data_IF_426994462056
#
_entry.id   IF_426994462056
#
_cell.length_a   1.000
_cell.length_b   1.000
_cell.length_c   1.000
_cell.angle_alpha   90.00
_cell.angle_beta   90.00
_cell.angle_gamma   90.00
#
_symmetry.space_group_name_H-M   'P 1'
#
loop_
_entity.id
_entity.type
_entity.pdbx_description
1 polymer ?
#
# COMPACT_ATOMS: atom_id res chain seq x y z
N UNK A 1 -23.02 32.67 25.55
CA UNK A 1 -22.04 33.51 24.43
C UNK A 1 -21.56 31.64 23.85
N UNK A 2 -21.67 31.56 22.38
CA UNK A 2 -20.99 30.55 21.75
C UNK A 2 -19.77 30.49 21.13
N UNK A 3 -19.09 30.10 21.93
CA UNK A 3 -17.40 29.72 21.52
C UNK A 3 -17.83 28.59 20.17
N UNK A 4 -18.11 29.34 19.09
CA UNK A 4 -17.09 28.51 17.66
C UNK A 4 -15.95 28.19 18.04
N UNK A 5 -16.31 26.86 18.12
CA UNK A 5 -14.42 26.05 18.34
C UNK A 5 -13.86 26.38 16.86
N UNK A 6 -12.37 26.42 16.90
CA UNK A 6 -11.84 26.49 15.54
C UNK A 6 -11.20 25.28 15.15
N UNK A 7 -12.02 25.09 13.88
CA UNK A 7 -11.78 23.93 13.87
C UNK A 7 -11.45 23.34 11.87
N UNK A 8 -10.08 24.37 11.60
CA UNK A 8 -9.60 23.87 10.55
C UNK A 8 -9.34 23.03 9.66
N UNK A 9 -10.18 23.24 8.36
CA UNK A 9 -10.07 22.11 7.10
C UNK A 9 -8.81 22.10 6.86
N UNK A 10 -7.49 20.81 6.75
CA UNK A 10 -6.25 21.14 6.19
C UNK A 10 -6.43 21.29 4.92
N UNK A 11 -5.43 21.56 4.85
CA UNK A 11 -5.33 22.74 3.50
C UNK A 11 -4.10 21.56 2.36
N UNK A 12 -4.75 20.70 1.60
CA UNK A 12 -3.81 19.99 0.44
C UNK A 12 -3.48 20.89 -0.25
N UNK A 13 -1.96 21.66 0.35
CA UNK A 13 -0.84 22.16 -0.60
C UNK A 13 0.10 21.04 -0.36
N UNK A 14 0.53 20.59 -1.90
CA UNK A 14 1.95 19.46 -1.77
C UNK A 14 2.80 20.39 -1.24
N UNK A 15 3.84 19.91 -0.22
CA UNK A 15 5.10 20.56 0.63
C UNK A 15 5.51 20.90 -0.55
N UNK A 16 6.68 21.95 -0.32
CA UNK A 16 8.14 22.18 -0.89
C UNK A 16 9.27 20.97 -1.15
N UNK A 17 8.62 19.95 0.21
CA UNK A 17 9.60 18.28 -0.24
C UNK A 17 8.98 17.54 -0.97
N UNK A 18 7.73 17.72 -1.13
CA UNK A 18 6.82 16.73 -2.50
C UNK A 18 7.11 16.98 -3.85
N UNK A 19 7.07 18.54 -3.47
CA UNK A 19 7.12 18.79 -5.03
C UNK A 19 8.75 18.89 -5.71
N UNK A 20 9.77 18.69 -5.11
CA UNK A 20 11.40 18.30 -5.33
C UNK A 20 11.23 17.06 -5.61
N UNK A 21 11.02 16.01 -4.74
CA UNK A 21 10.50 14.62 -5.18
C UNK A 21 9.72 13.98 -6.00
N UNK A 22 8.64 14.83 -6.45
CA UNK A 22 8.02 14.73 -7.66
C UNK A 22 8.67 15.44 -8.68
N UNK A 23 9.49 16.60 -8.93
CA UNK A 23 10.33 17.03 -10.23
C UNK A 23 11.92 15.56 -10.26
N UNK A 24 12.00 15.68 -9.27
CA UNK A 24 13.66 14.63 -9.38
C UNK A 24 12.87 13.17 -9.88
N UNK A 25 11.60 12.38 -9.62
CA UNK A 25 11.15 11.27 -9.80
C UNK A 25 10.71 11.60 -11.53
N UNK A 26 10.63 12.47 -11.92
CA UNK A 26 10.18 12.65 -13.29
C UNK A 26 11.52 12.88 -14.13
N UNK A 27 12.46 13.23 -13.66
CA UNK A 27 13.91 13.64 -14.06
C UNK A 27 14.52 11.81 -13.96
N UNK A 28 14.29 10.98 -13.31
CA UNK A 28 14.57 9.61 -13.40
C UNK A 28 13.84 8.89 -14.25
N UNK A 29 12.33 8.90 -13.99
CA UNK A 29 11.19 8.30 -15.06
C UNK A 29 11.71 8.87 -16.43
N UNK A 30 12.25 10.00 -17.30
CA UNK A 30 12.28 10.24 -18.43
C UNK A 30 13.76 10.51 -18.72
N UNK A 31 14.66 9.48 -17.81
CA UNK A 31 16.05 9.12 -18.59
C UNK A 31 16.91 10.23 -18.32
N UNK A 32 16.71 11.70 -17.91
CA UNK A 32 17.23 12.70 -17.44
C UNK A 32 18.54 12.29 -16.13
N UNK A 33 18.04 11.32 -15.55
CA UNK A 33 18.97 11.11 -13.84
C UNK A 33 18.98 9.67 -14.45
N UNK A 34 20.19 8.98 -14.92
CA UNK A 34 20.60 7.68 -15.03
C UNK A 34 20.77 6.93 -13.70
N UNK A 35 20.21 5.13 -13.74
CA UNK A 35 20.73 4.82 -12.45
C UNK A 35 22.03 4.47 -12.07
N UNK A 36 22.48 5.29 -11.18
CA UNK A 36 23.50 5.10 -10.20
C UNK A 36 24.75 6.21 -10.30
N UNK A 37 24.08 7.39 -11.02
CA UNK A 37 24.28 8.55 -11.31
C UNK A 37 24.03 9.44 -9.85
N UNK A 38 25.32 10.10 -9.52
CA UNK A 38 25.09 10.80 -8.50
C UNK A 38 24.37 11.69 -8.69
N UNK A 39 23.53 12.04 -7.77
CA UNK A 39 22.41 13.63 -7.55
C UNK A 39 23.50 14.90 -7.26
N UNK A 40 22.97 16.13 -7.46
CA UNK A 40 23.69 17.61 -6.63
C UNK A 40 23.82 17.14 -5.29
N UNK A 41 24.78 17.81 -4.69
CA UNK A 41 24.71 17.72 -3.44
C UNK A 41 23.68 18.94 -2.79
N UNK A 42 24.00 18.55 -1.17
CA UNK A 42 22.63 19.40 -0.61
C UNK A 42 22.60 20.58 -0.80
N UNK A 43 23.59 20.98 -0.86
CA UNK A 43 23.71 22.81 -1.06
C UNK A 43 23.09 22.89 -2.57
N UNK A 44 24.02 22.06 -3.98
CA UNK A 44 23.37 22.55 -4.65
C UNK A 44 21.63 22.64 -5.12
N UNK A 45 21.12 21.33 -4.61
CA UNK A 45 20.07 21.22 -5.08
C UNK A 45 19.07 22.38 -3.92
N UNK A 46 19.40 22.99 -2.83
CA UNK A 46 18.97 24.25 -2.29
C UNK A 46 19.32 25.03 -3.23
N UNK A 47 20.49 25.67 -3.67
CA UNK A 47 20.41 26.48 -4.83
C UNK A 47 19.33 26.38 -6.12
N UNK A 48 19.45 24.80 -6.58
CA UNK A 48 18.70 24.95 -8.08
C UNK A 48 17.22 25.17 -7.60
N UNK A 49 16.76 24.73 -6.49
CA UNK A 49 15.26 24.69 -6.18
C UNK A 49 14.79 25.71 -5.24
N UNK A 50 16.06 26.42 -5.25
CA UNK A 50 15.41 28.19 -4.06
C UNK A 50 14.57 27.93 -2.80
N UNK A 51 14.92 26.37 -2.53
CA UNK A 51 14.56 26.11 -0.75
C UNK A 51 15.76 25.77 0.05
N UNK A 52 15.53 25.78 1.60
CA UNK A 52 15.94 25.47 2.62
C UNK A 52 16.41 24.21 2.44
N UNK A 53 17.83 24.14 3.39
CA UNK A 53 18.26 22.43 3.61
C UNK A 53 17.51 21.68 4.14
N UNK A 54 15.94 21.80 5.24
CA UNK A 54 15.42 21.02 5.39
C UNK A 54 14.51 20.58 4.68
N UNK A 55 14.20 21.40 3.79
CA UNK A 55 13.12 20.55 2.33
C UNK A 55 13.28 19.66 1.63
N UNK A 56 15.16 20.27 1.53
CA UNK A 56 16.31 19.14 0.36
C UNK A 56 16.42 17.76 0.86
N UNK A 57 16.63 17.84 2.40
CA UNK A 57 16.63 16.79 3.22
C UNK A 57 15.38 16.09 3.41
N UNK A 58 14.14 16.27 3.59
CA UNK A 58 13.02 16.09 3.55
C UNK A 58 12.48 15.01 2.42
N UNK A 59 12.92 16.04 1.41
CA UNK A 59 12.77 15.55 -0.10
C UNK A 59 13.62 14.11 -0.48
N UNK A 60 14.98 14.54 -0.20
CA UNK A 60 15.71 12.90 0.28
C UNK A 60 15.55 11.78 0.67
N UNK A 61 14.75 12.41 1.73
CA UNK A 61 14.37 11.29 2.87
C UNK A 61 13.04 10.51 1.97
N UNK A 62 12.49 11.31 1.26
CA UNK A 62 11.52 10.66 1.08
C UNK A 62 11.80 9.91 -0.30
N UNK A 63 12.82 10.08 -1.44
CA UNK A 63 13.45 9.61 -2.70
C UNK A 63 14.10 8.46 -1.88
N UNK A 64 14.51 8.22 -0.88
CA UNK A 64 14.98 6.98 -0.01
C UNK A 64 14.03 5.92 0.38
N UNK A 65 13.54 6.48 0.97
CA UNK A 65 12.31 5.70 0.93
C UNK A 65 11.31 5.21 0.08
N UNK A 66 11.54 5.39 -1.32
CA UNK A 66 10.76 5.62 -2.27
C UNK A 66 11.77 4.24 -2.92
N UNK A 67 12.85 4.14 -2.14
CA UNK A 67 14.06 3.32 -2.99
C UNK A 67 14.53 3.94 -4.22
N UNK A 68 14.29 4.96 -4.54
CA UNK A 68 14.73 6.01 -5.79
C UNK A 68 16.19 6.32 -5.45
N UNK A 69 16.34 7.01 -4.51
CA UNK A 69 17.97 7.17 -4.15
C UNK A 69 18.55 6.12 -2.99
N UNK A 70 19.88 6.42 -3.47
CA UNK A 70 20.24 5.30 -1.60
C UNK A 70 21.17 6.55 -1.28
N UNK A 71 21.46 6.83 -0.29
CA UNK A 71 22.63 7.54 0.73
C UNK A 71 23.82 6.96 0.80
N UNK A 72 25.09 7.18 0.70
CA UNK A 72 26.45 6.99 0.79
C UNK A 72 27.01 8.26 1.44
N UNK A 73 27.27 8.44 2.77
CA UNK A 73 27.85 9.30 3.59
C UNK A 73 27.31 10.90 3.31
N UNK A 74 28.19 11.11 2.41
CA UNK A 74 27.25 12.80 2.11
C UNK A 74 26.82 12.83 0.97
N UNK A 75 26.76 11.43 0.15
CA UNK A 75 26.41 11.16 -1.23
C UNK A 75 25.24 11.14 -1.71
N UNK A 76 24.48 10.90 -2.79
CA UNK A 76 22.94 10.16 -2.77
C UNK A 76 23.08 10.53 -4.39
N UNK A 77 22.55 8.99 -4.58
CA UNK A 77 22.95 8.23 -6.10
C UNK A 77 21.66 7.56 -6.26
N UNK A 78 21.11 7.94 -7.68
CA UNK A 78 19.83 6.60 -8.18
C UNK A 78 20.51 5.85 -7.90
N UNK A 79 19.19 5.10 -7.60
CA UNK A 79 19.15 3.60 -7.37
C UNK A 79 19.17 2.75 -9.10
N UNK A 80 19.70 1.67 -9.22
CA UNK A 80 19.62 0.48 -10.20
C UNK A 80 18.08 -0.25 -9.91
N UNK A 81 17.23 0.10 -9.18
CA UNK A 81 16.16 -0.37 -9.24
C UNK A 81 15.12 0.31 -9.74
N UNK A 82 15.22 1.89 -11.04
CA UNK A 82 14.75 2.23 -11.63
C UNK A 82 14.40 1.55 -13.06
N UNK A 83 14.90 0.55 -13.35
CA UNK A 83 14.85 -0.18 -14.37
C UNK A 83 13.19 -1.19 -14.19
N UNK A 84 13.06 -1.01 -13.30
CA UNK A 84 11.71 -1.88 -13.26
C UNK A 84 10.52 -1.32 -13.51
N UNK A 85 9.58 -1.42 -14.71
CA UNK A 85 8.25 -0.76 -15.08
C UNK A 85 7.13 -0.89 -13.99
N UNK A 86 7.28 -1.47 -12.99
CA UNK A 86 6.63 -1.92 -12.32
C UNK A 86 6.92 -0.56 -10.92
N UNK A 87 8.13 -0.43 -10.49
CA UNK A 87 8.40 0.50 -10.25
C UNK A 87 7.52 1.92 -10.67
N UNK A 88 7.66 2.42 -11.50
CA UNK A 88 7.12 3.54 -11.95
C UNK A 88 5.78 3.59 -12.23
N UNK A 89 4.55 2.67 -12.25
CA UNK A 89 3.81 2.37 -12.17
C UNK A 89 3.44 2.49 -10.67
N UNK A 90 4.26 2.17 -9.38
CA UNK A 90 3.97 2.16 -8.10
C UNK A 90 4.59 3.43 -7.81
N UNK A 91 5.05 4.04 -8.10
CA UNK A 91 5.76 5.59 -8.14
C UNK A 91 4.04 6.59 -8.92
N UNK A 92 3.58 6.19 -9.78
CA UNK A 92 2.45 6.83 -10.24
C UNK A 92 1.61 6.60 -9.45
N UNK A 93 1.07 5.71 -9.17
CA UNK A 93 0.25 5.22 -7.64
C UNK A 93 0.09 5.86 -6.80
N UNK A 94 1.47 6.22 -5.74
CA UNK A 94 1.31 6.82 -4.74
C UNK A 94 1.45 8.14 -4.47
N UNK A 95 1.67 8.90 -5.91
CA UNK A 95 1.77 10.35 -6.43
C UNK A 95 0.35 10.83 -7.14
N UNK A 96 -0.25 10.70 -7.83
CA UNK A 96 -1.75 11.06 -7.71
C UNK A 96 -2.81 10.49 -6.90
N UNK A 97 -3.47 11.57 -6.20
CA UNK A 97 -4.54 11.53 -5.76
C UNK A 97 -5.67 10.38 -6.13
N UNK A 98 -5.04 9.05 -5.99
CA UNK A 98 -6.14 8.14 -6.42
C UNK A 98 -7.44 8.12 -5.63
N UNK A 99 -8.37 8.13 -6.32
CA UNK A 99 -9.75 7.98 -5.45
C UNK A 99 -9.75 6.70 -4.33
N UNK A 100 -10.29 6.39 -3.39
CA UNK A 100 -10.03 5.44 -2.49
C UNK A 100 -11.11 4.52 -3.01
N UNK A 101 -12.35 4.73 -3.61
CA UNK A 101 -13.52 3.89 -4.36
C UNK A 101 -12.34 3.21 -5.01
N UNK A 102 -11.89 3.95 -6.61
CA UNK A 102 -10.92 3.27 -7.49
C UNK A 102 -10.29 2.13 -6.39
N UNK A 103 -9.48 2.48 -5.97
CA UNK A 103 -8.42 1.12 -5.22
C UNK A 103 -9.29 0.34 -4.40
N UNK A 104 -10.40 0.55 -3.91
CA UNK A 104 -11.19 -0.22 -3.39
C UNK A 104 -12.16 -1.45 -4.36
N UNK A 105 -12.21 -1.04 -5.63
CA UNK A 105 -13.06 -1.53 -6.30
C UNK A 105 -11.46 -2.84 -7.51
N UNK A 106 -10.48 -2.10 -7.27
CA UNK A 106 -9.06 -2.90 -7.73
C UNK A 106 -9.02 -3.44 -7.24
N UNK A 107 -9.18 -3.56 -5.90
CA UNK A 107 -9.22 -4.53 -5.05
C UNK A 107 -9.79 -5.74 -5.05
N UNK A 108 -10.97 -5.41 -5.08
CA UNK A 108 -12.50 -6.40 -4.77
C UNK A 108 -12.19 -7.01 -6.17
N UNK A 109 -11.96 -6.74 -7.24
CA UNK A 109 -11.32 -7.32 -8.77
C UNK A 109 -10.31 -8.39 -8.98
N UNK A 110 -9.74 -8.21 -8.13
CA UNK A 110 -7.90 -8.97 -8.25
C UNK A 110 -8.27 -9.63 -6.85
N UNK A 111 -8.62 -9.62 -5.33
CA UNK A 111 -9.28 -10.27 -4.52
C UNK A 111 -10.28 -11.89 -5.03
N UNK A 112 -11.75 -11.15 -5.52
CA UNK A 112 -12.62 -11.94 -5.80
C UNK A 112 -12.21 -12.80 -7.15
N UNK A 113 -10.89 -12.59 -7.92
CA UNK A 113 -10.74 -13.48 -8.92
C UNK A 113 -9.67 -14.27 -8.43
N UNK A 114 -8.61 -13.93 -7.99
CA UNK A 114 -7.62 -14.47 -6.94
C UNK A 114 -8.30 -15.41 -6.20
N UNK A 115 -9.07 -15.53 -5.44
CA UNK A 115 -9.83 -16.67 -4.57
C UNK A 115 -9.68 -18.02 -4.63
N UNK A 116 -10.71 -17.97 -6.41
CA UNK A 116 -10.82 -18.91 -7.23
C UNK A 116 -9.57 -20.38 -7.08
N UNK A 117 -8.19 -19.34 -7.20
CA UNK A 117 -7.40 -20.12 -7.55
C UNK A 117 -6.53 -20.93 -6.35
N UNK A 118 -6.85 -19.73 -4.94
CA UNK A 118 -6.49 -20.39 -3.97
C UNK A 118 -7.68 -21.41 -3.34
N UNK A 119 -8.59 -21.49 -3.83
CA UNK A 119 -9.66 -22.79 -3.61
C UNK A 119 -9.37 -23.63 -4.27
N UNK A 120 -8.31 -23.50 -5.48
CA UNK A 120 -8.19 -25.21 -5.72
C UNK A 120 -6.49 -25.28 -5.62
N UNK A 121 -5.64 -24.43 -4.95
CA UNK A 121 -4.31 -24.50 -4.67
C UNK A 121 -3.82 -24.73 -3.50
N UNK A 122 -4.84 -24.08 -2.22
CA UNK A 122 -4.19 -24.04 -1.02
C UNK A 122 -3.63 -24.98 -0.72
N UNK A 123 -2.86 -25.15 0.24
CA UNK A 123 -2.25 -26.32 1.21
C UNK A 123 -3.33 -26.34 2.20
N UNK A 124 -3.04 -27.45 3.03
CA UNK A 124 -3.55 -27.49 4.38
C UNK A 124 -3.41 -26.37 5.55
N UNK A 125 -2.31 -26.24 5.60
CA UNK A 125 -1.09 -25.66 6.45
C UNK A 125 -1.76 -24.03 6.40
N UNK A 126 -2.42 -23.69 5.34
CA UNK A 126 -2.71 -22.13 4.61
C UNK A 126 -3.86 -22.43 5.13
N UNK A 127 -4.71 -23.17 5.01
CA UNK A 127 -6.22 -23.42 5.04
C UNK A 127 -6.05 -22.81 6.99
N UNK A 128 -5.33 -23.52 7.57
CA UNK A 128 -4.98 -23.54 9.16
C UNK A 128 -4.72 -21.92 9.68
N UNK A 129 -4.06 -21.22 8.83
CA UNK A 129 -2.92 -20.71 8.77
C UNK A 129 -4.68 -19.42 8.35
N UNK A 130 -5.33 -19.36 7.95
CA UNK A 130 -6.19 -18.18 7.09
C UNK A 130 -7.19 -18.38 9.17
N UNK A 131 -7.50 -19.49 9.39
CA UNK A 131 -8.02 -19.82 10.38
C UNK A 131 -7.50 -19.55 11.89
N UNK A 132 -6.60 -19.05 11.84
CA UNK A 132 -5.47 -18.74 13.38
C UNK A 132 -5.68 -17.11 12.89
N UNK A 133 -5.81 -16.84 11.99
CA UNK A 133 -5.80 -15.03 11.10
C UNK A 133 -7.33 -14.18 12.08
N UNK A 134 -7.89 -15.38 11.57
CA UNK A 134 -9.36 -15.35 11.54
C UNK A 134 -9.23 -15.09 13.50
N UNK A 135 -9.29 -16.17 13.91
CA UNK A 135 -8.92 -15.59 16.06
C UNK A 135 -8.29 -14.58 15.98
N UNK A 136 -7.33 -14.21 15.40
CA UNK A 136 -6.60 -12.98 16.11
C UNK A 136 -7.06 -12.17 15.39
N UNK A 137 -8.01 -11.75 14.78
CA UNK A 137 -9.45 -10.79 14.88
C UNK A 137 -9.61 -10.74 15.75
N UNK A 138 -10.29 -11.19 16.47
CA UNK A 138 -11.42 -11.18 17.93
C UNK A 138 -10.47 -10.48 18.88
N UNK A 139 -10.15 -9.51 18.62
CA UNK A 139 -9.16 -8.37 19.13
C UNK A 139 -10.12 -7.21 19.59
N UNK A 140 -10.25 -5.81 20.60
CA UNK A 140 -10.48 -4.62 20.38
C UNK A 140 -9.17 -3.75 20.39
N UNK A 141 -7.75 -4.55 20.11
CA UNK A 141 -6.76 -3.39 19.82
C UNK A 141 -7.32 -3.75 18.22
N UNK A 142 -7.32 -2.06 17.78
CA UNK A 142 -7.57 -1.97 16.38
C UNK A 142 -6.40 -2.54 15.81
N UNK A 143 -4.75 -1.98 16.01
CA UNK A 143 -3.89 -2.68 15.19
C UNK A 143 -2.95 -3.74 15.13
N UNK A 144 -3.51 -4.65 16.02
CA UNK A 144 -3.81 -6.30 16.30
C UNK A 144 -4.83 -7.01 14.98
N UNK A 145 -6.05 -5.90 15.10
CA UNK A 145 -6.92 -6.75 14.14
C UNK A 145 -6.19 -5.96 12.72
N UNK A 146 -6.32 -4.95 12.17
CA UNK A 146 -5.81 -4.76 11.14
C UNK A 146 -4.49 -5.05 10.51
N UNK A 147 -3.42 -5.62 11.89
CA UNK A 147 -2.60 -6.51 11.06
C UNK A 147 -2.85 -8.21 10.99
N UNK A 148 -4.06 -8.39 11.63
CA UNK A 148 -4.20 -9.68 11.06
C UNK A 148 -5.33 -9.93 10.03
N UNK A 149 -5.38 -9.01 9.86
CA UNK A 149 -6.60 -8.81 8.31
C UNK A 149 -6.05 -8.88 7.20
N UNK A 150 -4.85 -7.51 7.14
CA UNK A 150 -3.83 -7.46 6.43
C UNK A 150 -3.44 -9.02 6.11
N UNK A 151 -2.65 -9.58 6.94
CA UNK A 151 -2.17 -11.14 6.83
C UNK A 151 -3.04 -12.37 6.28
N UNK A 152 -4.65 -12.25 6.51
CA UNK A 152 -5.45 -12.64 6.21
C UNK A 152 -5.36 -12.80 4.52
N UNK A 153 -5.67 -11.54 3.67
CA UNK A 153 -5.53 -11.60 2.56
C UNK A 153 -4.22 -11.87 1.87
N UNK A 154 -3.29 -11.62 2.23
CA UNK A 154 -2.18 -12.02 2.07
C UNK A 154 -1.93 -13.57 2.03
N UNK A 155 -2.38 -14.21 2.86
CA UNK A 155 -2.02 -15.52 2.88
C UNK A 155 -3.01 -16.03 1.96
N UNK A 156 -4.06 -15.21 1.87
CA UNK A 156 -4.94 -15.41 0.27
C UNK A 156 -4.18 -15.62 -0.83
N UNK A 157 -3.68 -14.33 -1.20
CA UNK A 157 -2.57 -14.41 -2.22
C UNK A 157 -1.77 -15.45 -2.26
N UNK A 158 -0.98 -15.67 -1.31
CA UNK A 158 -0.15 -16.45 -1.39
C UNK A 158 -0.56 -18.34 -1.82
N UNK A 159 -1.97 -18.22 -0.90
CA UNK A 159 -2.81 -19.54 -1.37
C UNK A 159 -2.73 -19.77 -3.27
N UNK A 160 -3.03 -18.88 -3.65
CA UNK A 160 -3.41 -18.50 -4.81
C UNK A 160 -2.26 -19.10 -5.94
N UNK A 161 -0.79 -19.05 -5.16
CA UNK A 161 0.24 -19.34 -5.92
C UNK A 161 0.27 -18.70 -6.86
N UNK A 162 0.45 -17.55 -7.34
CA UNK A 162 0.90 -16.56 -8.43
C UNK A 162 1.29 -15.28 -8.07
N UNK A 163 2.69 -15.28 -8.29
CA UNK A 163 3.44 -14.07 -7.71
C UNK A 163 3.24 -12.86 -8.25
N UNK A 164 3.14 -12.96 -9.37
CA UNK A 164 2.42 -11.54 -10.07
C UNK A 164 1.27 -10.93 -9.85
N UNK A 165 0.49 -11.72 -9.55
CA UNK A 165 -1.13 -11.22 -8.37
C UNK A 165 -0.53 -10.55 -7.27
N UNK A 166 -0.05 -11.73 -6.52
CA UNK A 166 0.79 -11.36 -4.81
C UNK A 166 1.41 -9.72 -4.90
N UNK A 167 2.37 -9.41 -6.04
CA UNK A 167 2.98 -8.26 -6.51
C UNK A 167 2.24 -6.98 -6.21
N UNK A 168 0.86 -7.00 -7.15
CA UNK A 168 0.42 -6.25 -7.84
C UNK A 168 -1.23 -5.63 -6.61
N UNK A 169 -1.38 -6.72 -5.80
CA UNK A 169 -1.88 -6.63 -4.60
C UNK A 169 -1.26 -5.85 -3.15
N UNK A 170 0.38 -6.19 -3.48
CA UNK A 170 1.03 -5.40 -2.28
C UNK A 170 1.07 -4.12 -2.07
N UNK A 171 0.99 -3.69 -3.63
CA UNK A 171 1.15 -2.18 -4.27
C UNK A 171 -0.43 -1.50 -3.66
N UNK A 172 -1.43 -2.81 -3.75
CA UNK A 172 -2.94 -1.84 -3.87
C UNK A 172 -3.31 -1.46 -2.00
N UNK A 173 -2.66 -2.84 -1.66
CA UNK A 173 -2.96 -2.83 -0.15
C UNK A 173 -2.10 -1.70 0.67
N UNK A 174 -0.71 -1.04 0.03
CA UNK A 174 0.19 -0.42 0.45
C UNK A 174 -0.60 1.18 0.64
N UNK A 175 -1.47 1.59 -1.00
CA UNK A 175 -2.24 2.96 -0.80
C UNK A 175 -3.43 2.50 0.18
N UNK A 176 -3.87 1.50 0.64
CA UNK A 176 -5.24 1.56 1.60
C UNK A 176 -4.88 1.96 2.70
N UNK A 177 -3.79 1.34 2.95
CA UNK A 177 -3.22 0.89 4.84
C UNK A 177 -3.68 2.32 5.70
N UNK A 178 -3.97 3.85 5.34
CA UNK A 178 -4.70 4.71 5.93
C UNK A 178 -5.98 4.70 6.07
N UNK A 179 -6.72 3.95 4.60
CA UNK A 179 -7.89 3.82 5.04
C UNK A 179 -8.37 2.58 5.51
N UNK A 180 -8.04 1.66 5.61
CA UNK A 180 -8.43 0.52 6.20
C UNK A 180 -8.02 0.69 8.03
N UNK A 181 -7.24 1.45 8.52
CA UNK A 181 -7.15 1.86 9.72
C UNK A 181 -8.25 3.02 10.27
N UNK A 182 -8.46 3.63 9.55
CA UNK A 182 -10.14 4.36 9.96
C UNK A 182 -11.10 3.57 9.82
N UNK A 183 -11.30 2.76 8.39
CA UNK A 183 -12.62 1.79 8.74
C UNK A 183 -12.35 1.12 10.01
N UNK A 184 -11.44 0.20 10.34
CA UNK A 184 -11.52 -1.02 11.68
C UNK A 184 -11.23 0.01 12.68
N UNK A 185 -11.66 1.30 13.02
CA UNK A 185 -11.77 2.01 14.14
C UNK A 185 -13.82 1.83 14.37
N UNK A 186 -14.94 1.52 13.37
CA UNK A 186 -15.87 0.55 13.64
C UNK A 186 -15.94 -0.44 13.95
N UNK A 187 -16.45 -0.85 15.35
CA UNK A 187 -16.65 -1.85 15.89
C UNK A 187 -17.26 -3.21 14.90
N UNK A 188 -18.49 -2.69 14.92
CA UNK A 188 -19.81 -3.30 13.96
C UNK A 188 -19.05 -3.79 12.81
N UNK A 189 -18.18 -2.93 12.14
CA UNK A 189 -17.54 -3.27 10.83
C UNK A 189 -16.60 -4.44 11.19
N UNK A 190 -16.09 -4.12 12.22
CA UNK A 190 -14.74 -5.27 12.44
C UNK A 190 -15.35 -6.97 12.67
N UNK A 191 -16.50 -6.79 13.52
CA UNK A 191 -17.52 -7.72 13.87
C UNK A 191 -18.22 -8.25 12.18
N UNK A 192 -18.63 -7.49 11.67
CA UNK A 192 -18.96 -7.76 10.29
C UNK A 192 -17.93 -8.81 9.20
N UNK A 193 -16.54 -7.72 9.52
CA UNK A 193 -15.61 -8.66 8.86
C UNK A 193 -14.98 -10.07 9.09
N UNK A 194 -15.17 -9.99 10.28
CA UNK A 194 -14.77 -11.63 10.91
C UNK A 194 -15.26 -12.60 10.74
N UNK A 195 -16.87 -12.10 10.32
CA UNK A 195 -17.98 -13.12 10.35
C UNK A 195 -18.01 -13.61 8.92
N UNK A 196 -17.90 -12.30 8.00
CA UNK A 196 -17.13 -12.83 6.62
C UNK A 196 -16.77 -13.67 6.28
N UNK A 197 -14.69 -13.08 6.90
CA UNK A 197 -13.79 -13.92 6.37
C UNK A 197 -14.14 -15.65 7.22
N UNK A 198 -14.97 -15.79 8.06
CA UNK A 198 -15.34 -17.21 8.58
C UNK A 198 -15.89 -18.01 7.10
N UNK A 199 -16.66 -17.48 6.45
CA UNK A 199 -17.54 -17.53 5.74
C UNK A 199 -16.72 -17.97 4.26
N UNK A 200 -15.84 -17.00 4.13
CA UNK A 200 -14.80 -17.50 2.95
C UNK A 200 -14.09 -18.64 3.28
N UNK A 201 -13.28 -18.31 4.23
CA UNK A 201 -12.68 -20.00 4.85
C UNK A 201 -13.04 -21.41 4.61
N UNK A 202 -14.75 -21.32 4.69
CA UNK A 202 -14.96 -22.31 4.58
C UNK A 202 -15.36 -22.68 3.11
N UNK A 203 -15.46 -21.68 2.42
CA UNK A 203 -15.90 -21.80 0.98
C UNK A 203 -14.32 -22.67 0.30
N UNK A 204 -13.54 -21.71 0.80
CA UNK A 204 -12.05 -22.25 0.15
C UNK A 204 -11.90 -23.59 0.76
N UNK A 205 -12.26 -24.60 1.97
CA UNK A 205 -12.27 -25.83 2.11
C UNK A 205 -13.20 -26.79 1.72
N UNK A 206 -14.15 -26.21 1.45
CA UNK A 206 -14.91 -26.90 0.15
C UNK A 206 -14.46 -26.96 -0.92
N UNK A 207 -13.53 -25.91 -1.55
CA UNK A 207 -13.24 -26.31 -2.71
C UNK A 207 -14.43 -25.49 -3.72
N UNK A 208 -15.07 -24.66 -2.80
CA UNK A 208 -16.35 -24.20 -3.64
C UNK A 208 -16.03 -22.42 -4.43
N UNK A 209 -15.56 -22.54 -5.18
CA UNK A 209 -14.77 -21.62 -6.36
C UNK A 209 -15.59 -19.97 -6.33
N UNK A 210 -17.07 -21.28 -7.04
CA UNK A 210 -18.38 -19.55 -6.89
C UNK A 210 -18.62 -19.06 -5.88
N UNK A 211 -18.73 -19.61 -4.95
CA UNK A 211 -19.22 -19.22 -3.40
C UNK A 211 -18.12 -18.93 -2.37
N UNK A 212 -16.41 -18.88 -2.90
CA UNK A 212 -15.81 -18.32 -2.30
C UNK A 212 -15.48 -16.66 -2.84
N UNK A 213 -15.80 -17.06 -4.46
CA UNK A 213 -15.43 -15.52 -5.00
C UNK A 213 -16.67 -14.27 -4.78
N UNK A 214 -18.02 -15.21 -4.96
CA UNK A 214 -19.21 -14.03 -4.17
C UNK A 214 -18.63 -13.44 -2.73
N UNK A 215 -18.07 -14.40 -1.94
CA UNK A 215 -18.13 -13.66 -0.70
C UNK A 215 -17.00 -12.95 -0.92
N UNK A 216 -16.14 -13.00 -1.26
CA UNK A 216 -14.75 -12.17 -1.26
C UNK A 216 -15.33 -10.63 -1.86
N UNK A 217 -16.15 -10.64 -2.68
CA UNK A 217 -16.49 -9.33 -3.33
C UNK A 217 -17.94 -8.55 -2.61
N UNK A 218 -18.72 -9.41 -1.86
CA UNK A 218 -19.74 -8.87 -0.66
C UNK A 218 -18.56 -8.42 0.51
N UNK A 219 -17.82 -9.32 0.69
CA UNK A 219 -16.87 -8.43 1.73
C UNK A 219 -16.09 -7.37 1.61
#
# INVERSE_FOLDING_TARGET
MNERSFSPTPLNKRSLSDEIVFQIKEMIADGRLQPNQKLPTEQELCQAFSVGRTTVREALMGLTALGLVRRDKHNSYVTDAVEHPLQEFYLHLIMDNYDIAQLYEARLMLEGSVIRLACRRAAPEQIRRLEELTEQMQTDNIEAYVKADVEYHNEIMRAANNQVTYEMYQVIRFLLKKAQMQIAKNEQTRTTSCAQHRRIIEAVKERNEELASKLMTEH
#
